data_IF_795644902519
#
_entry.id   IF_795644902519
#
_cell.length_a   1.000
_cell.length_b   1.000
_cell.length_c   1.000
_cell.angle_alpha   90.00
_cell.angle_beta   90.00
_cell.angle_gamma   90.00
#
_symmetry.space_group_name_H-M   'P 1'
#
loop_
_entity.id
_entity.type
_entity.pdbx_description
1 polymer ?
#
# COMPACT_ATOMS: atom_id res chain seq x y z
N UNK A 1 -4.17 50.25 -13.42
CA UNK A 1 -4.64 49.32 -13.43
C UNK A 1 -6.12 49.56 -13.69
N UNK A 2 -6.34 49.54 -14.83
CA UNK A 2 -8.20 49.69 -15.58
C UNK A 2 -9.03 49.72 -14.38
N UNK A 3 -10.11 49.95 -14.02
CA UNK A 3 -10.88 50.14 -12.96
C UNK A 3 -11.68 49.49 -14.05
N UNK A 4 -12.38 47.72 -13.23
CA UNK A 4 -13.04 46.72 -13.46
C UNK A 4 -14.69 47.50 -13.53
N UNK A 5 -14.93 46.63 -14.51
CA UNK A 5 -16.08 46.88 -14.96
C UNK A 5 -17.32 46.62 -14.06
N UNK A 6 -18.99 46.92 -13.63
CA UNK A 6 -19.39 46.87 -12.47
C UNK A 6 -19.92 45.25 -13.03
N UNK A 7 -20.32 44.69 -14.14
CA UNK A 7 -20.56 43.59 -14.41
C UNK A 7 -19.23 42.16 -14.31
N UNK A 8 -17.83 42.82 -14.04
CA UNK A 8 -16.78 42.04 -13.68
C UNK A 8 -16.95 41.83 -12.29
N UNK A 9 -17.44 43.65 -11.51
CA UNK A 9 -17.40 43.05 -10.61
C UNK A 9 -18.40 42.29 -9.43
N UNK A 10 -19.59 42.25 -10.24
CA UNK A 10 -20.80 41.03 -10.04
C UNK A 10 -20.28 40.49 -9.99
N UNK A 11 -20.28 39.81 -11.09
CA UNK A 11 -19.66 38.22 -11.51
C UNK A 11 -18.27 37.47 -10.59
N UNK A 12 -17.27 38.29 -10.33
CA UNK A 12 -16.69 38.29 -9.30
C UNK A 12 -17.60 37.78 -7.88
N UNK A 13 -18.21 38.86 -7.32
CA UNK A 13 -19.08 38.41 -6.20
C UNK A 13 -19.62 37.09 -6.33
N UNK A 14 -20.18 37.12 -7.33
CA UNK A 14 -21.30 35.88 -7.89
C UNK A 14 -20.19 34.75 -7.29
N UNK A 15 -19.43 34.96 -8.08
CA UNK A 15 -18.11 33.34 -8.07
C UNK A 15 -17.59 33.71 -6.80
N UNK A 16 -17.11 34.08 -5.45
CA UNK A 16 -17.19 33.52 -3.91
C UNK A 16 -18.09 33.06 -3.37
N UNK A 17 -19.19 33.81 -4.26
CA UNK A 17 -20.42 33.36 -3.28
C UNK A 17 -21.49 32.05 -3.73
N UNK A 18 -20.14 31.59 -5.01
CA UNK A 18 -21.19 30.21 -5.88
C UNK A 18 -21.56 29.13 -4.96
N UNK A 19 -21.00 28.66 -3.54
CA UNK A 19 -21.56 27.38 -2.58
C UNK A 19 -22.93 27.64 -2.24
N UNK A 20 -23.45 29.23 -2.29
CA UNK A 20 -24.59 29.71 -1.59
C UNK A 20 -25.12 30.33 -2.20
N UNK A 21 -25.32 30.19 -3.92
CA UNK A 21 -26.51 30.41 -4.74
C UNK A 21 -27.07 29.17 -5.27
N UNK A 22 -28.25 29.45 -4.63
CA UNK A 22 -29.84 28.19 -5.02
C UNK A 22 -30.26 28.91 -6.18
N UNK A 23 -30.41 30.30 -6.63
CA UNK A 23 -31.27 30.07 -7.58
C UNK A 23 -30.57 31.39 -8.23
N UNK A 24 -30.61 31.08 -9.60
CA UNK A 24 -30.30 31.98 -10.60
C UNK A 24 -32.07 32.82 -11.47
N UNK A 25 -32.30 33.99 -10.89
CA UNK A 25 -33.49 34.20 -10.88
C UNK A 25 -33.79 34.47 -12.25
N UNK A 26 -35.27 34.72 -12.32
CA UNK A 26 -36.11 34.66 -14.06
C UNK A 26 -35.54 35.25 -15.13
N UNK A 27 -34.81 36.51 -14.56
CA UNK A 27 -34.66 37.66 -15.89
C UNK A 27 -32.44 37.37 -16.50
N UNK A 28 -32.19 36.59 -16.21
CA UNK A 28 -31.12 36.38 -16.74
C UNK A 28 -30.64 35.80 -17.71
N UNK A 29 -29.88 36.08 -18.93
CA UNK A 29 -29.54 35.50 -20.16
C UNK A 29 -28.72 34.08 -19.93
N UNK A 30 -28.68 33.28 -20.37
CA UNK A 30 -27.79 31.89 -20.61
C UNK A 30 -26.48 32.03 -20.83
N UNK A 31 -26.54 33.01 -21.56
CA UNK A 31 -24.94 33.29 -22.16
C UNK A 31 -24.05 34.30 -20.35
N UNK A 32 -24.73 34.94 -19.91
CA UNK A 32 -23.72 35.79 -18.54
C UNK A 32 -24.03 34.41 -17.79
N UNK A 33 -25.10 33.72 -17.76
CA UNK A 33 -24.93 32.44 -16.46
C UNK A 33 -23.96 31.33 -16.73
N UNK A 34 -23.73 30.62 -18.33
CA UNK A 34 -23.08 30.21 -18.50
C UNK A 34 -21.70 29.77 -18.04
N UNK A 35 -20.93 31.22 -17.82
CA UNK A 35 -19.77 30.96 -17.42
C UNK A 35 -19.89 30.57 -15.76
N UNK A 36 -20.89 31.10 -15.00
CA UNK A 36 -20.41 31.40 -13.44
C UNK A 36 -21.44 29.39 -13.45
N UNK A 37 -22.08 28.85 -14.17
CA UNK A 37 -22.56 27.53 -14.15
C UNK A 37 -21.47 26.75 -14.38
N UNK A 38 -20.51 27.17 -15.13
CA UNK A 38 -19.14 26.23 -15.71
C UNK A 38 -18.19 26.25 -14.78
N UNK A 39 -18.07 26.86 -14.04
CA UNK A 39 -17.39 27.21 -11.55
C UNK A 39 -18.43 26.22 -11.29
N UNK A 40 -19.52 25.71 -11.30
CA UNK A 40 -20.44 25.34 -10.40
C UNK A 40 -19.59 23.44 -10.40
N UNK A 41 -18.77 23.09 -9.04
CA UNK A 41 -18.57 21.95 -8.75
C UNK A 41 -19.07 21.06 -8.70
N UNK A 42 -20.53 21.28 -8.11
CA UNK A 42 -21.79 20.64 -7.27
C UNK A 42 -22.91 20.24 -8.01
N UNK A 43 -22.61 18.93 -8.10
CA UNK A 43 -23.94 18.35 -9.01
C UNK A 43 -25.42 18.75 -8.45
N UNK A 44 -25.54 18.40 -7.07
CA UNK A 44 -26.84 18.94 -6.43
C UNK A 44 -26.88 19.97 -6.51
N UNK A 45 -26.47 21.25 -6.55
CA UNK A 45 -26.60 22.54 -6.65
C UNK A 45 -26.95 22.70 -7.94
N UNK A 46 -26.18 22.21 -9.09
CA UNK A 46 -26.83 22.35 -10.31
C UNK A 46 -28.21 22.21 -10.65
N UNK A 47 -28.61 20.81 -9.83
CA UNK A 47 -29.97 20.17 -9.97
C UNK A 47 -31.28 21.21 -9.11
N UNK A 48 -30.69 22.19 -8.15
CA UNK A 48 -30.94 22.93 -7.39
C UNK A 48 -31.65 24.06 -8.21
N UNK A 49 -30.52 24.57 -8.84
CA UNK A 49 -30.89 25.83 -9.76
C UNK A 49 -31.22 25.06 -11.00
N UNK A 50 -31.37 24.37 -11.69
CA UNK A 50 -32.13 23.85 -12.87
C UNK A 50 -33.57 23.81 -12.36
N UNK A 51 -33.94 23.26 -11.28
CA UNK A 51 -35.62 23.00 -10.75
C UNK A 51 -36.11 24.75 -10.47
N UNK A 52 -35.32 25.78 -9.99
CA UNK A 52 -35.27 27.22 -9.63
C UNK A 52 -35.82 28.14 -11.04
N UNK A 53 -35.35 27.26 -11.92
CA UNK A 53 -34.87 28.08 -13.40
C UNK A 53 -34.94 27.62 -14.79
N UNK A 54 -36.26 27.83 -15.18
CA UNK A 54 -36.67 26.82 -16.40
C UNK A 54 -35.86 27.47 -17.33
N UNK A 55 -35.30 28.38 -17.53
CA UNK A 55 -34.29 28.92 -18.92
C UNK A 55 -33.20 27.75 -18.92
N UNK A 56 -32.56 27.74 -18.03
CA UNK A 56 -31.37 26.55 -17.94
C UNK A 56 -31.84 25.31 -18.50
N UNK A 57 -32.73 24.85 -18.53
CA UNK A 57 -33.34 23.44 -18.70
C UNK A 57 -33.21 22.89 -20.54
N UNK A 58 -32.23 22.55 -20.72
CA UNK A 58 -31.78 21.99 -21.99
C UNK A 58 -30.56 22.37 -22.32
N UNK A 59 -30.38 23.00 -21.80
CA UNK A 59 -28.51 23.87 -22.35
C UNK A 59 -27.13 23.17 -21.28
N UNK A 60 -27.81 22.48 -19.72
CA UNK A 60 -27.02 22.10 -19.56
C UNK A 60 -26.26 20.42 -19.65
N UNK A 61 -26.40 20.06 -20.84
CA UNK A 61 -25.69 19.16 -20.89
C UNK A 61 -24.13 19.53 -20.99
N UNK A 62 -23.47 20.03 -21.51
CA UNK A 62 -21.85 20.56 -21.66
C UNK A 62 -21.58 20.51 -20.08
N UNK A 63 -22.16 21.08 -18.68
CA UNK A 63 -21.91 21.29 -17.78
C UNK A 63 -21.97 20.29 -16.71
N UNK A 64 -22.95 19.52 -17.10
CA UNK A 64 -22.88 17.80 -16.78
C UNK A 64 -21.75 16.89 -17.15
N UNK A 65 -21.51 16.88 -18.37
CA UNK A 65 -20.30 15.93 -18.98
C UNK A 65 -19.35 16.34 -18.06
N UNK A 66 -18.49 17.65 -17.98
CA UNK A 66 -17.98 18.18 -17.26
C UNK A 66 -17.78 17.92 -16.31
N UNK A 67 -18.89 17.95 -15.49
CA UNK A 67 -19.01 17.14 -13.62
C UNK A 67 -18.14 15.44 -13.70
N UNK A 68 -19.35 15.26 -14.83
CA UNK A 68 -19.67 13.44 -14.79
C UNK A 68 -17.67 13.14 -15.29
N UNK A 69 -16.77 14.06 -15.95
CA UNK A 69 -15.20 14.07 -16.23
C UNK A 69 -14.69 14.09 -14.83
N UNK A 70 -14.68 15.21 -14.38
CA UNK A 70 -14.23 15.89 -12.87
C UNK A 70 -14.33 14.69 -12.13
N UNK A 71 -15.69 13.96 -11.17
CA UNK A 71 -16.49 13.43 -10.39
C UNK A 71 -15.69 11.88 -10.76
N UNK A 72 -15.77 11.65 -12.15
CA UNK A 72 -15.80 10.13 -12.27
C UNK A 72 -14.89 9.45 -13.69
N UNK A 73 -13.70 10.39 -13.45
CA UNK A 73 -13.29 9.80 -14.49
C UNK A 73 -12.76 8.74 -15.02
N UNK A 74 -12.63 7.49 -14.69
CA UNK A 74 -12.48 6.25 -14.35
C UNK A 74 -13.32 5.52 -15.32
N UNK A 75 -14.69 5.94 -14.88
CA UNK A 75 -16.37 5.37 -15.22
C UNK A 75 -16.40 5.79 -16.11
N UNK A 76 -15.91 7.24 -16.82
CA UNK A 76 -16.48 7.90 -17.26
C UNK A 76 -16.22 7.56 -18.68
N UNK A 77 -14.70 7.23 -19.14
CA UNK A 77 -14.18 6.38 -19.83
C UNK A 77 -14.39 5.12 -20.20
N UNK A 78 -15.17 4.56 -19.20
CA UNK A 78 -15.99 3.30 -19.45
C UNK A 78 -17.17 2.61 -19.96
N UNK A 79 -17.80 3.93 -19.52
CA UNK A 79 -19.24 3.94 -19.88
C UNK A 79 -19.28 5.21 -20.64
N UNK A 80 -19.64 5.30 -21.78
CA UNK A 80 -20.07 6.92 -21.95
C UNK A 80 -21.21 6.67 -22.48
N UNK A 81 -22.45 7.11 -21.11
CA UNK A 81 -23.63 7.17 -20.97
C UNK A 81 -24.23 8.58 -21.82
N UNK A 82 -24.62 8.59 -22.77
CA UNK A 82 -25.28 9.96 -23.17
C UNK A 82 -27.03 9.83 -23.16
N UNK A 83 -27.44 10.32 -22.25
CA UNK A 83 -28.68 10.43 -22.23
C UNK A 83 -29.61 10.58 -23.60
N UNK A 84 -30.82 10.46 -23.91
CA UNK A 84 -31.46 10.55 -24.74
C UNK A 84 -32.30 12.00 -25.03
N UNK A 85 -32.31 12.62 -23.98
CA UNK A 85 -33.12 13.77 -23.92
C UNK A 85 -32.17 14.31 -23.09
N UNK A 86 -31.57 16.04 -23.25
CA UNK A 86 -30.61 16.69 -22.79
C UNK A 86 -31.42 17.12 -21.35
N UNK A 87 -32.83 16.80 -21.02
CA UNK A 87 -33.15 17.07 -19.45
C UNK A 87 -32.82 16.06 -18.17
N UNK A 88 -32.48 14.66 -18.91
CA UNK A 88 -32.15 13.68 -18.00
C UNK A 88 -30.59 13.53 -17.49
N UNK A 89 -29.42 14.44 -17.90
CA UNK A 89 -28.30 14.21 -17.37
C UNK A 89 -28.17 14.13 -15.92
N UNK A 90 -29.20 14.71 -14.66
CA UNK A 90 -29.16 13.75 -13.25
C UNK A 90 -29.31 12.54 -13.19
N UNK A 91 -29.91 12.04 -13.90
CA UNK A 91 -30.32 10.64 -13.36
C UNK A 91 -28.86 10.06 -14.22
N UNK A 92 -28.37 10.04 -15.43
CA UNK A 92 -27.25 9.78 -15.82
C UNK A 92 -26.14 9.97 -14.28
N UNK A 93 -26.02 11.16 -14.33
CA UNK A 93 -25.06 11.48 -13.49
C UNK A 93 -25.48 10.58 -11.81
N UNK A 94 -26.74 10.67 -11.35
CA UNK A 94 -27.28 9.57 -10.25
C UNK A 94 -26.84 7.69 -10.46
N UNK A 95 -26.88 7.67 -11.62
CA UNK A 95 -26.37 6.18 -11.63
C UNK A 95 -25.06 5.98 -11.66
N UNK A 96 -23.72 7.22 -12.49
CA UNK A 96 -22.49 7.19 -12.18
C UNK A 96 -22.44 6.84 -10.85
N UNK A 97 -22.66 8.06 -10.06
CA UNK A 97 -22.95 7.87 -8.69
C UNK A 97 -22.94 6.49 -7.79
N UNK A 98 -24.22 5.55 -8.03
CA UNK A 98 -24.68 4.79 -7.94
C UNK A 98 -23.08 3.91 -8.05
N UNK A 99 -23.04 3.55 -9.57
CA UNK A 99 -21.65 2.66 -9.83
C UNK A 99 -20.56 2.92 -9.11
N UNK A 100 -20.24 3.90 -8.65
CA UNK A 100 -18.84 4.60 -7.87
C UNK A 100 -18.71 3.96 -6.81
N UNK A 101 -19.85 4.71 -5.86
CA UNK A 101 -20.05 3.98 -4.58
C UNK A 101 -19.79 2.79 -4.37
N UNK A 102 -20.58 1.82 -5.54
CA UNK A 102 -20.44 0.20 -5.24
C UNK A 102 -18.94 -0.20 -5.59
N UNK A 103 -18.49 0.61 -6.36
CA UNK A 103 -16.97 -0.05 -6.60
C UNK A 103 -15.81 0.48 -5.47
N UNK A 104 -16.27 1.33 -4.81
CA UNK A 104 -15.80 2.10 -3.76
C UNK A 104 -15.98 0.78 -2.54
N UNK A 105 -16.98 0.42 -2.32
CA UNK A 105 -17.37 -0.80 -1.35
C UNK A 105 -17.27 -1.98 -1.46
N UNK A 106 -16.75 -2.32 -2.83
CA UNK A 106 -16.34 -3.74 -3.02
C UNK A 106 -15.17 -3.39 -3.21
N UNK A 107 -13.92 -2.31 -3.42
CA UNK A 107 -12.42 -2.48 -3.15
C UNK A 107 -12.40 -2.39 -1.64
N UNK A 108 -13.36 -1.50 -0.89
CA UNK A 108 -13.53 -1.59 0.90
C UNK A 108 -13.28 -3.14 1.52
N UNK A 109 -14.22 -3.73 0.57
CA UNK A 109 -14.37 -5.04 1.07
C UNK A 109 -13.46 -5.76 0.67
N UNK A 110 -12.67 -6.19 -0.33
CA UNK A 110 -11.22 -6.84 -0.86
C UNK A 110 -10.85 -6.50 0.53
N UNK A 111 -10.06 -5.37 0.70
CA UNK A 111 -9.29 -4.79 1.63
C UNK A 111 -9.32 -5.36 2.80
N UNK A 112 -10.55 -5.18 3.52
CA UNK A 112 -11.48 -5.83 4.51
C UNK A 112 -10.41 -7.22 4.57
N UNK A 113 -11.31 -8.11 3.61
CA UNK A 113 -10.93 -9.52 3.27
C UNK A 113 -9.29 -9.89 4.00
N UNK A 114 -8.88 -9.17 2.88
CA UNK A 114 -7.03 -9.17 2.69
C UNK A 114 -6.57 -9.04 3.90
N UNK A 115 -6.82 -7.75 4.70
CA UNK A 115 -6.69 -7.86 6.32
C UNK A 115 -6.75 -8.73 7.33
N UNK A 116 -8.01 -9.48 6.70
CA UNK A 116 -8.54 -10.22 8.20
C UNK A 116 -8.00 -11.64 7.79
N UNK A 117 -7.71 -11.75 6.77
CA UNK A 117 -6.76 -13.51 6.46
C UNK A 117 -5.20 -12.87 6.84
N UNK A 118 -5.01 -11.87 6.86
CA UNK A 118 -3.24 -11.84 7.59
C UNK A 118 -3.07 -11.69 8.50
N UNK A 119 -4.67 -11.26 9.39
CA UNK A 119 -4.75 -11.17 10.79
C UNK A 119 -4.77 -12.70 11.28
N UNK A 120 -5.26 -13.32 10.46
CA UNK A 120 -5.63 -14.39 11.05
C UNK A 120 -4.87 -15.93 10.77
N UNK A 121 -3.64 -15.18 9.60
CA UNK A 121 -2.47 -15.58 9.04
C UNK A 121 -1.73 -15.65 10.41
N UNK A 122 -1.14 -14.21 11.22
CA UNK A 122 -0.41 -13.67 12.23
C UNK A 122 -0.95 -15.08 13.34
N UNK A 123 -2.45 -15.09 13.63
CA UNK A 123 -3.23 -15.18 14.96
C UNK A 123 -2.29 -16.81 15.15
N UNK A 124 -2.12 -17.63 13.93
CA UNK A 124 -1.92 -18.83 13.01
C UNK A 124 -0.77 -19.52 13.62
N UNK A 125 0.37 -18.18 13.12
CA UNK A 125 1.88 -18.72 13.04
C UNK A 125 2.45 -17.87 14.44
N UNK A 126 1.42 -16.95 15.35
CA UNK A 126 2.17 -16.71 16.91
C UNK A 126 1.43 -17.41 17.43
N UNK A 127 2.74 -18.09 17.89
CA UNK A 127 2.60 -19.29 18.87
C UNK A 127 1.75 -18.98 20.62
N UNK A 128 0.47 -19.08 20.54
CA UNK A 128 -0.20 -18.62 22.27
C UNK A 128 0.27 -19.50 23.44
N UNK A 129 0.95 -18.40 24.09
CA UNK A 129 1.81 -19.31 25.52
C UNK A 129 0.29 -19.50 25.93
N UNK A 130 -0.04 -21.04 25.93
CA UNK A 130 -1.12 -21.58 26.87
C UNK A 130 -0.08 -22.18 28.11
N UNK A 131 -1.48 -21.66 29.29
CA UNK A 131 -1.11 -22.03 30.30
C UNK A 131 -1.07 -23.35 30.52
N UNK A 132 0.04 -24.23 30.95
CA UNK A 132 0.16 -25.55 31.22
C UNK A 132 -0.52 -26.50 32.40
N UNK A 133 -1.25 -25.69 32.68
CA UNK A 133 -2.35 -26.75 33.04
C UNK A 133 -4.14 -26.95 32.07
N UNK A 134 -4.24 -26.41 30.80
CA UNK A 134 -4.93 -26.61 30.13
C UNK A 134 -4.10 -27.71 28.60
N UNK A 135 -3.17 -28.02 28.87
CA UNK A 135 -2.47 -28.76 27.80
C UNK A 135 -3.43 -30.15 28.03
N UNK A 136 -3.64 -31.57 27.69
CA UNK A 136 -3.77 -32.45 28.05
C UNK A 136 -2.27 -33.47 28.50
N UNK A 137 -2.46 -33.54 29.65
CA UNK A 137 -1.60 -34.78 30.53
C UNK A 137 -1.15 -35.76 29.47
N UNK A 138 -0.16 -35.58 28.17
CA UNK A 138 0.06 -36.60 27.00
C UNK A 138 0.46 -37.56 28.20
N UNK A 139 -0.09 -38.97 28.25
CA UNK A 139 -0.14 -40.30 29.11
C UNK A 139 1.58 -40.34 28.68
N UNK A 140 2.34 -40.79 29.80
CA UNK A 140 3.40 -40.92 29.87
C UNK A 140 4.09 -42.11 28.45
N UNK A 141 4.67 -41.66 27.63
CA UNK A 141 5.73 -42.37 26.66
C UNK A 141 6.73 -42.57 27.08
N UNK A 142 7.07 -43.24 27.62
CA UNK A 142 8.87 -43.55 27.91
C UNK A 142 10.32 -42.71 27.09
N UNK A 143 11.26 -42.16 28.09
CA UNK A 143 12.42 -42.61 27.18
C UNK A 143 12.64 -41.11 26.56
N UNK A 144 12.80 -40.16 27.14
CA UNK A 144 13.45 -39.42 26.78
C UNK A 144 14.34 -38.56 27.37
N UNK A 145 15.70 -38.38 26.90
CA UNK A 145 17.24 -38.23 27.42
C UNK A 145 17.08 -36.85 28.37
N UNK A 146 17.77 -36.65 29.23
CA UNK A 146 18.13 -35.38 30.18
C UNK A 146 18.98 -34.43 29.06
N UNK A 147 18.75 -33.30 29.24
CA UNK A 147 19.28 -32.59 28.34
C UNK A 147 21.14 -32.36 29.17
N UNK A 148 22.21 -32.90 28.23
CA UNK A 148 23.44 -32.91 28.80
C UNK A 148 23.96 -31.18 28.95
N UNK A 149 24.12 -30.67 30.32
CA UNK A 149 24.67 -29.41 30.77
C UNK A 149 25.77 -29.47 31.08
N UNK A 150 26.60 -29.11 29.62
CA UNK A 150 27.95 -29.31 29.32
C UNK A 150 28.62 -27.76 29.11
N UNK A 151 29.74 -27.09 29.41
CA UNK A 151 30.36 -25.60 28.59
C UNK A 151 30.40 -25.97 27.17
N UNK A 152 30.19 -24.85 26.42
CA UNK A 152 29.92 -25.15 25.12
C UNK A 152 31.35 -24.34 24.43
N UNK A 153 32.26 -25.03 23.77
CA UNK A 153 33.99 -24.75 23.91
C UNK A 153 33.65 -24.17 22.24
N UNK A 154 33.67 -22.98 22.48
CA UNK A 154 33.56 -21.54 21.36
C UNK A 154 34.64 -21.98 19.89
N UNK A 155 34.88 -22.98 19.45
CA UNK A 155 35.67 -24.16 18.08
C UNK A 155 35.24 -24.64 17.45
N UNK A 156 33.79 -24.95 17.41
CA UNK A 156 33.21 -25.76 16.47
C UNK A 156 32.70 -25.48 15.14
N UNK A 157 33.58 -26.14 14.30
CA UNK A 157 33.21 -25.84 12.83
C UNK A 157 31.60 -26.35 12.21
N UNK A 158 31.01 -26.36 12.68
CA UNK A 158 29.72 -27.01 12.54
C UNK A 158 28.93 -25.59 12.84
N UNK A 159 28.19 -25.26 11.16
CA UNK A 159 27.23 -24.42 11.04
C UNK A 159 25.90 -24.72 12.08
N UNK A 160 26.01 -24.26 13.17
CA UNK A 160 24.65 -24.45 14.02
C UNK A 160 23.45 -23.57 13.38
N UNK A 161 22.27 -23.79 12.80
CA UNK A 161 21.33 -23.51 12.01
C UNK A 161 20.37 -23.04 13.39
N UNK A 162 20.44 -23.46 14.30
CA UNK A 162 20.01 -23.33 15.45
C UNK A 162 20.44 -22.15 16.84
N UNK A 163 21.01 -21.34 15.75
CA UNK A 163 21.90 -20.17 16.29
C UNK A 163 21.09 -19.08 16.63
N UNK A 164 20.08 -18.93 17.18
CA UNK A 164 18.96 -18.13 17.43
C UNK A 164 19.45 -17.77 18.78
N UNK A 165 18.95 -16.31 19.40
CA UNK A 165 18.85 -16.06 20.54
C UNK A 165 18.23 -17.14 21.50
N UNK A 166 18.84 -18.17 22.50
CA UNK A 166 18.00 -18.68 23.31
C UNK A 166 18.30 -18.23 25.01
N UNK A 167 17.75 -16.97 24.76
CA UNK A 167 18.10 -16.52 26.52
C UNK A 167 16.20 -16.97 26.63
N UNK A 168 16.59 -17.37 27.68
CA UNK A 168 15.46 -17.80 28.49
C UNK A 168 14.24 -16.70 28.79
N UNK A 169 12.85 -17.04 28.56
CA UNK A 169 11.88 -15.82 28.38
C UNK A 169 11.28 -15.97 29.63
N UNK A 170 11.90 -15.97 31.18
CA UNK A 170 10.79 -16.17 32.04
C UNK A 170 10.68 -15.05 32.66
N UNK A 171 11.09 -13.95 32.35
CA UNK A 171 10.97 -12.61 33.08
C UNK A 171 10.49 -11.48 32.33
N UNK A 172 9.60 -10.40 32.10
CA UNK A 172 9.78 -9.37 31.19
C UNK A 172 11.08 -8.30 30.60
N UNK A 173 12.19 -8.79 31.36
CA UNK A 173 13.59 -7.99 30.76
C UNK A 173 14.19 -8.79 30.41
N UNK A 174 14.31 -10.06 30.51
CA UNK A 174 14.28 -11.41 29.71
C UNK A 174 13.94 -11.65 28.08
N UNK A 175 13.15 -11.06 27.92
CA UNK A 175 11.75 -10.47 26.78
C UNK A 175 12.91 -9.50 26.44
N UNK A 176 12.52 -8.33 26.80
CA UNK A 176 13.00 -6.95 26.02
C UNK A 176 14.71 -7.38 25.78
N UNK A 177 15.61 -8.26 26.61
CA UNK A 177 16.81 -8.70 26.02
C UNK A 177 16.78 -9.48 24.93
N UNK A 178 15.61 -10.59 24.49
CA UNK A 178 15.28 -11.41 23.55
C UNK A 178 15.32 -10.44 22.18
N UNK A 179 14.70 -9.51 22.51
CA UNK A 179 14.12 -8.76 21.13
C UNK A 179 14.90 -7.71 21.23
N UNK A 180 15.78 -7.07 21.51
CA UNK A 180 16.91 -6.25 21.17
C UNK A 180 18.18 -6.96 20.60
N UNK A 181 18.98 -8.22 20.62
CA UNK A 181 19.52 -9.00 20.53
C UNK A 181 18.96 -9.90 18.78
N UNK A 182 17.71 -9.71 18.56
CA UNK A 182 17.04 -10.63 17.22
C UNK A 182 17.07 -9.07 16.67
N UNK A 183 16.75 -7.82 17.13
CA UNK A 183 16.70 -6.78 16.24
C UNK A 183 18.20 -6.48 15.78
N UNK A 184 18.89 -6.65 16.51
CA UNK A 184 20.78 -6.84 15.98
C UNK A 184 21.05 -7.51 14.84
N UNK A 185 20.20 -8.67 15.61
CA UNK A 185 20.93 -10.01 14.29
C UNK A 185 20.18 -9.81 12.85
N UNK A 186 18.50 -9.13 12.88
CA UNK A 186 17.99 -8.74 11.70
C UNK A 186 18.58 -7.41 11.10
N UNK A 187 19.20 -6.01 11.77
CA UNK A 187 19.67 -4.91 11.32
C UNK A 187 21.35 -5.28 10.80
N UNK A 188 21.86 -6.51 11.16
CA UNK A 188 22.83 -6.71 10.57
C UNK A 188 22.88 -7.89 9.07
N UNK A 189 21.75 -8.36 9.41
CA UNK A 189 21.42 -9.06 7.96
C UNK A 189 20.58 -8.21 6.98
N UNK A 190 19.83 -7.11 7.54
CA UNK A 190 19.49 -6.29 6.87
C UNK A 190 20.57 -4.78 6.38
N UNK A 191 21.55 -4.89 6.64
CA UNK A 191 22.21 -3.35 7.15
C UNK A 191 23.61 -3.93 6.14
N UNK A 192 24.51 -5.00 6.33
CA UNK A 192 25.47 -5.34 6.22
C UNK A 192 25.45 -6.08 4.63
N UNK A 193 24.48 -6.75 4.55
CA UNK A 193 24.01 -7.82 3.04
C UNK A 193 22.69 -7.62 2.28
N UNK A 194 22.47 -6.28 2.61
CA UNK A 194 21.30 -5.95 2.34
C UNK A 194 21.23 -4.85 1.15
N UNK A 195 23.11 -3.84 0.83
CA UNK A 195 22.92 -3.36 0.43
C UNK A 195 23.08 -4.26 -0.92
N UNK A 196 22.50 -3.73 -1.65
CA UNK A 196 22.74 -4.48 -3.36
C UNK A 196 24.27 -4.18 -3.64
N UNK A 197 24.93 -5.45 -3.88
CA UNK A 197 26.45 -4.77 -5.06
C UNK A 197 25.94 -4.51 -5.86
N UNK A 198 26.06 -3.48 -6.11
CA UNK A 198 26.26 -2.45 -7.44
C UNK A 198 27.43 -2.87 -7.70
N UNK A 199 27.64 -4.15 -8.82
CA UNK A 199 28.53 -4.12 -9.63
C UNK A 199 29.13 -3.56 -10.14
N UNK A 200 30.60 -3.17 -10.41
CA UNK A 200 30.97 -2.13 -10.89
C UNK A 200 31.06 -1.76 -11.93
N UNK A 201 30.53 -1.08 -12.33
CA UNK A 201 30.11 -0.60 -14.02
C UNK A 201 30.86 -1.12 -15.22
N UNK A 202 32.19 -1.31 -14.49
CA UNK A 202 33.58 -1.84 -15.37
C UNK A 202 33.66 -3.52 -14.89
N UNK A 203 33.48 -3.95 -15.77
CA UNK A 203 34.25 -5.31 -15.81
C UNK A 203 35.68 -5.14 -16.22
N UNK A 204 36.49 -4.78 -14.77
CA UNK A 204 37.75 -4.98 -14.62
C UNK A 204 38.36 -6.33 -15.18
N UNK A 205 39.03 -6.44 -16.33
CA UNK A 205 39.92 -8.15 -17.13
C UNK A 205 40.78 -8.50 -15.95
N UNK A 206 40.02 -8.63 -14.92
CA UNK A 206 40.96 -9.91 -14.08
C UNK A 206 42.23 -10.31 -14.45
N UNK A 207 43.43 -9.32 -14.37
CA UNK A 207 44.50 -10.09 -14.95
C UNK A 207 45.37 -11.09 -13.99
N UNK A 208 44.61 -11.21 -13.02
CA UNK A 208 45.37 -12.22 -11.69
C UNK A 208 44.28 -12.49 -10.86
N UNK A 209 44.05 -14.09 -10.41
CA UNK A 209 43.19 -14.58 -9.58
C UNK A 209 42.96 -13.95 -8.53
N UNK A 210 42.20 -13.85 -7.52
CA UNK A 210 41.78 -13.66 -6.45
C UNK A 210 42.25 -14.09 -5.26
N UNK A 211 42.74 -13.45 -4.07
CA UNK A 211 44.10 -13.92 -3.30
C UNK A 211 43.14 -15.54 -2.15
N UNK A 212 41.70 -15.24 -2.27
CA UNK A 212 41.16 -15.81 -1.86
C UNK A 212 41.23 -17.06 -2.52
N UNK A 213 41.04 -17.54 -3.73
CA UNK A 213 41.32 -18.53 -4.86
C UNK A 213 42.77 -19.51 -4.56
N UNK A 214 43.50 -18.46 -4.86
CA UNK A 214 44.97 -18.59 -4.79
C UNK A 214 45.32 -19.60 -3.41
N UNK A 215 44.89 -19.08 -2.42
CA UNK A 215 45.19 -19.44 -1.01
C UNK A 215 44.45 -20.55 -0.58
N UNK A 216 42.90 -21.02 -1.20
CA UNK A 216 42.15 -22.33 -0.91
C UNK A 216 42.70 -23.66 -2.24
N UNK A 217 43.61 -22.79 -3.04
CA UNK A 217 45.00 -23.92 -4.28
C UNK A 217 45.57 -24.25 -3.34
N UNK A 218 46.36 -23.62 -3.15
CA UNK A 218 47.40 -23.83 -1.93
C UNK A 218 47.59 -24.51 -0.40
N UNK A 219 46.33 -24.33 -0.33
CA UNK A 219 45.12 -25.33 1.06
C UNK A 219 45.40 -26.62 0.64
N UNK A 220 44.46 -26.44 -0.80
CA UNK A 220 44.31 -28.07 -1.74
C UNK A 220 46.22 -29.19 -2.16
N UNK A 221 46.31 -28.12 -1.98
CA UNK A 221 48.02 -28.93 -2.68
C UNK A 221 48.96 -28.87 -1.23
N UNK A 222 48.49 -29.06 -0.52
CA UNK A 222 49.26 -29.44 0.73
C UNK A 222 48.48 -31.02 0.96
N UNK A 223 49.74 -32.16 1.32
CA UNK A 223 49.59 -33.41 1.54
C UNK A 223 48.70 -33.73 2.57
N UNK A 224 48.16 -33.22 3.57
CA UNK A 224 47.02 -33.36 4.65
C UNK A 224 45.71 -32.94 3.74
N UNK A 225 45.39 -32.62 3.16
CA UNK A 225 44.09 -32.61 2.38
C UNK A 225 43.87 -33.23 0.97
N UNK A 226 44.93 -34.28 0.86
CA UNK A 226 44.64 -34.52 -0.88
C UNK A 226 44.21 -36.26 0.03
N UNK A 227 43.12 -36.26 -0.80
CA UNK A 227 42.02 -36.75 -0.94
C UNK A 227 42.66 -38.67 -1.83
N UNK A 228 42.93 -39.64 -1.78
CA UNK A 228 43.73 -40.32 -2.50
C UNK A 228 42.65 -41.25 -3.48
N UNK A 229 41.85 -40.59 -4.42
CA UNK A 229 40.90 -40.63 -4.64
C UNK A 229 40.87 -40.05 -6.12
N UNK A 230 42.07 -40.23 -6.77
CA UNK A 230 42.50 -39.68 -8.29
C UNK A 230 43.95 -40.26 -8.43
N UNK A 231 44.09 -41.68 -8.81
CA UNK A 231 45.16 -41.98 -9.97
C UNK A 231 44.71 -42.24 -10.98
N UNK A 232 45.92 -41.98 -11.99
CA UNK A 232 45.45 -41.89 -13.20
C UNK A 232 44.33 -43.08 -14.23
#
# INVERSE_FOLDING_TARGET
MPVKSLSELATAACLKNLKELGSIGDYLPYEAVRHLLLKIESAHQLRQIELSSPQIQGHTGEIWLKLIEKDFPLEYKAKAYKPQNPDKWYRVWEKYKRDHDAALEESENKLKNALAGLRQDKEKNTSRIIERKLLPKSVKLGGGKRPFNGPREAHSNYLSFNSGSRTKTVNGASVMRKVRREVKEIATIHGALSRPNRAPTQRLHMRKAPESMVNDYRRASQPQYRSSALSP
#
